data_IF_468357263215
#
_entry.id   IF_468357263215
#
_cell.length_a   1.000
_cell.length_b   1.000
_cell.length_c   1.000
_cell.angle_alpha   90.00
_cell.angle_beta   90.00
_cell.angle_gamma   90.00
#
_symmetry.space_group_name_H-M   'P 1'
#
loop_
_entity.id
_entity.type
_entity.pdbx_description
1 polymer ?
#
# COMPACT_ATOMS: atom_id res chain seq x y z
N UNK A 1 -8.54 17.86 0.26
CA UNK A 1 -6.71 17.62 -0.09
C UNK A 1 -6.21 18.54 -0.26
N UNK A 2 -5.37 19.05 0.20
CA UNK A 2 -4.27 20.04 -0.18
C UNK A 2 -3.98 20.70 -1.33
N UNK A 3 -3.27 21.95 -1.55
CA UNK A 3 -3.41 21.65 -3.08
C UNK A 3 -1.82 21.68 -3.89
N UNK A 4 -1.05 21.90 -2.64
CA UNK A 4 0.50 21.03 -3.22
C UNK A 4 0.38 19.44 -2.90
N UNK A 5 0.11 18.97 -2.14
CA UNK A 5 -0.71 17.51 -3.02
C UNK A 5 -1.23 17.06 -4.40
N UNK A 6 -2.05 17.91 -4.66
CA UNK A 6 -2.48 18.53 -6.39
C UNK A 6 -1.53 18.72 -6.96
N UNK A 7 -0.58 19.55 -6.89
CA UNK A 7 0.44 19.39 -7.61
C UNK A 7 1.48 18.63 -8.06
N UNK A 8 1.60 17.24 -7.20
CA UNK A 8 2.18 15.99 -7.78
C UNK A 8 1.58 15.18 -8.17
N UNK A 9 0.28 15.46 -8.28
CA UNK A 9 -0.64 14.28 -9.37
C UNK A 9 -0.80 14.79 -10.69
N UNK A 10 -1.01 13.86 -11.94
CA UNK A 10 -1.32 13.95 -13.43
C UNK A 10 -2.83 13.47 -13.57
N UNK A 11 -2.95 14.34 -14.42
CA UNK A 11 -4.50 13.50 -15.52
C UNK A 11 -3.90 12.30 -15.84
N UNK A 12 -4.88 11.03 -15.21
CA UNK A 12 -4.93 9.87 -16.03
C UNK A 12 -5.09 9.89 -17.14
N UNK A 13 -5.58 10.48 -18.21
CA UNK A 13 -6.57 10.39 -19.59
C UNK A 13 -5.13 11.06 -20.40
N UNK A 14 -4.57 11.78 -19.81
CA UNK A 14 -3.66 12.96 -20.79
C UNK A 14 -2.57 13.17 -20.60
N UNK A 15 -2.26 12.69 -19.05
CA UNK A 15 -0.71 12.66 -18.24
C UNK A 15 -0.25 15.06 -18.03
N UNK A 16 -1.18 15.61 -18.27
CA UNK A 16 -1.10 16.91 -18.20
C UNK A 16 -1.22 17.07 -16.33
N UNK A 17 -0.62 18.51 -16.12
CA UNK A 17 -1.07 19.03 -14.88
C UNK A 17 -2.28 18.81 -14.39
N UNK A 18 -2.69 18.63 -12.84
CA UNK A 18 -4.14 18.61 -12.25
C UNK A 18 -3.94 19.98 -11.44
N UNK A 19 -4.51 20.72 -11.87
CA UNK A 19 -5.40 21.62 -11.19
C UNK A 19 -6.51 22.00 -10.31
N UNK A 20 -6.62 22.72 -8.94
CA UNK A 20 -8.11 22.51 -8.64
C UNK A 20 -8.79 23.97 -9.23
N UNK A 21 -10.17 23.41 -9.27
CA UNK A 21 -11.02 24.32 -10.31
C UNK A 21 -12.61 24.37 -9.65
N UNK A 22 -12.39 24.81 -8.26
CA UNK A 22 -13.64 24.77 -7.31
C UNK A 22 -13.76 23.40 -6.69
N UNK A 23 -14.70 22.84 -6.70
CA UNK A 23 -15.33 21.23 -6.13
C UNK A 23 -14.27 20.05 -6.79
N UNK A 24 -13.85 20.06 -7.84
CA UNK A 24 -12.72 19.26 -8.64
C UNK A 24 -11.24 19.67 -9.27
N UNK A 25 -10.85 18.58 -9.72
CA UNK A 25 -9.71 19.01 -10.34
C UNK A 25 -9.67 18.37 -11.72
N UNK A 26 -9.20 19.56 -12.35
CA UNK A 26 -9.28 19.92 -14.16
C UNK A 26 -7.74 20.09 -14.78
N UNK A 27 -7.41 19.17 -16.12
CA UNK A 27 -6.23 19.60 -16.92
C UNK A 27 -6.50 20.29 -17.78
N UNK A 28 -5.36 20.81 -18.58
CA UNK A 28 -5.72 21.52 -20.01
C UNK A 28 -6.53 21.45 -20.84
N UNK A 29 -6.62 20.27 -20.89
CA UNK A 29 -7.89 18.95 -22.19
C UNK A 29 -8.62 19.15 -21.74
N UNK A 30 -9.59 20.04 -20.49
CA UNK A 30 -10.80 19.96 -19.70
C UNK A 30 -10.99 18.38 -19.19
N UNK A 31 -10.43 17.68 -18.78
CA UNK A 31 -10.87 16.17 -18.34
C UNK A 31 -11.18 16.82 -16.86
N UNK A 32 -12.02 16.67 -15.95
CA UNK A 32 -12.27 17.10 -14.58
C UNK A 32 -12.74 15.52 -13.74
N UNK A 33 -12.46 16.19 -12.15
CA UNK A 33 -12.62 15.16 -11.50
C UNK A 33 -12.86 15.77 -10.00
N UNK A 34 -14.29 14.91 -9.78
CA UNK A 34 -15.04 15.74 -8.41
C UNK A 34 -14.32 15.33 -7.06
N UNK A 35 -14.10 16.23 -6.28
CA UNK A 35 -13.76 15.59 -5.12
C UNK A 35 -14.53 14.63 -4.44
N UNK A 36 -14.64 14.12 -3.95
CA UNK A 36 -15.57 13.23 -2.85
C UNK A 36 -15.77 14.20 -1.38
N UNK A 37 -16.89 13.59 -0.97
CA UNK A 37 -17.28 14.58 0.61
C UNK A 37 -16.40 13.97 1.60
N UNK A 38 -16.29 13.03 1.31
CA UNK A 38 -14.70 12.39 2.37
C UNK A 38 -13.36 12.36 2.29
N UNK A 39 -13.02 13.72 1.34
CA UNK A 39 -11.57 14.24 0.88
C UNK A 39 -10.69 13.61 -0.03
N UNK A 40 -11.23 12.35 -0.72
CA UNK A 40 -10.40 12.27 -1.79
C UNK A 40 -10.86 12.25 -3.54
N UNK A 41 -10.33 11.86 -3.91
CA UNK A 41 -10.62 12.01 -5.39
C UNK A 41 -10.37 10.78 -6.25
N UNK A 42 -11.50 10.33 -7.24
CA UNK A 42 -11.21 9.15 -7.84
C UNK A 42 -10.22 9.38 -9.57
N UNK A 43 -9.17 8.94 -9.65
CA UNK A 43 -8.73 9.38 -10.86
C UNK A 43 -7.82 8.17 -11.71
N UNK A 44 -9.28 6.90 -11.54
CA UNK A 44 -9.15 6.14 -12.32
C UNK A 44 -9.33 6.36 -14.03
N UNK A 45 -9.00 5.88 -14.49
CA UNK A 45 -8.54 5.70 -15.78
C UNK A 45 -9.21 4.47 -16.96
N UNK A 46 -10.22 4.91 -17.92
CA UNK A 46 -10.32 3.50 -18.86
C UNK A 46 -10.86 2.17 -17.91
N UNK A 47 -11.43 1.13 -18.61
CA UNK A 47 -12.27 0.07 -18.30
C UNK A 47 -11.20 -0.78 -16.75
N UNK A 48 -10.68 -0.44 -15.74
CA UNK A 48 -10.08 -1.01 -14.80
C UNK A 48 -11.13 -2.09 -14.21
N UNK A 49 -10.59 -2.86 -14.51
CA UNK A 49 -11.38 -4.53 -14.02
C UNK A 49 -10.77 -4.94 -12.75
N UNK A 50 -9.93 -4.24 -11.95
CA UNK A 50 -9.83 -4.74 -10.22
C UNK A 50 -10.49 -4.16 -9.17
N UNK A 51 -10.83 -4.95 -8.61
CA UNK A 51 -11.88 -4.65 -7.50
C UNK A 51 -11.29 -4.43 -6.48
N UNK A 52 -11.75 -3.21 -5.55
CA UNK A 52 -10.86 -2.98 -4.08
C UNK A 52 -11.39 -3.93 -3.23
N UNK A 53 -10.79 -3.31 -2.43
CA UNK A 53 -11.25 -4.15 -0.30
C UNK A 53 -12.89 -3.75 -0.58
N UNK A 54 -13.47 -4.34 0.01
CA UNK A 54 -14.96 -3.59 0.38
C UNK A 54 -14.67 -2.65 1.83
N UNK A 55 -15.91 -2.04 2.04
CA UNK A 55 -15.81 -1.52 3.44
C UNK A 55 -15.69 -2.20 4.51
N UNK A 56 -15.96 -3.50 4.70
CA UNK A 56 -15.58 -4.75 6.01
C UNK A 56 -14.39 -5.25 5.72
N UNK A 57 -13.69 -5.52 4.88
CA UNK A 57 -12.71 -5.55 4.51
C UNK A 57 -11.62 -4.74 5.00
N UNK A 58 -11.77 -3.40 4.45
CA UNK A 58 -11.00 -2.09 5.25
C UNK A 58 -10.74 -2.08 6.63
N UNK A 59 -12.35 -1.97 7.54
CA UNK A 59 -12.61 -1.85 8.33
C UNK A 59 -11.87 -2.91 9.29
N UNK A 60 -11.84 -4.24 8.98
CA UNK A 60 -11.26 -5.09 9.99
C UNK A 60 -10.08 -4.70 9.56
N UNK A 61 -8.76 -4.81 8.66
CA UNK A 61 -7.63 -3.91 8.27
C UNK A 61 -7.36 -3.02 9.26
N UNK A 62 -8.16 -1.86 9.15
CA UNK A 62 -8.18 -0.67 10.24
C UNK A 62 -7.65 -1.35 11.35
N UNK A 63 -8.77 -1.90 12.12
CA UNK A 63 -8.99 -2.38 13.39
C UNK A 63 -7.78 -3.11 13.90
N UNK A 64 -7.13 -4.10 13.07
CA UNK A 64 -5.44 -4.81 13.36
C UNK A 64 -4.44 -4.18 13.20
N UNK A 65 -4.73 -3.20 12.27
CA UNK A 65 -3.01 -2.11 12.13
C UNK A 65 -3.06 -1.33 13.15
N UNK A 66 -4.19 -0.59 13.83
CA UNK A 66 -4.48 0.23 14.72
C UNK A 66 -4.25 -0.54 16.05
N UNK A 67 -4.44 -1.34 16.15
CA UNK A 67 -4.28 -2.20 17.67
C UNK A 67 -2.74 -2.52 17.86
N UNK A 68 -2.02 -2.10 16.64
CA UNK A 68 -0.42 -1.80 16.72
C UNK A 68 0.22 -3.14 16.77
N UNK A 69 -0.68 -4.23 15.67
CA UNK A 69 0.21 -5.53 15.39
C UNK A 69 1.28 -5.71 14.42
N UNK A 70 1.16 -4.63 13.71
CA UNK A 70 2.39 -4.50 12.82
C UNK A 70 2.99 -3.00 12.55
N UNK A 71 3.01 -2.79 13.20
CA UNK A 71 3.86 -1.46 14.47
C UNK A 71 5.16 -1.98 13.89
N UNK A 72 6.10 -2.89 14.40
CA UNK A 72 7.97 -3.21 13.52
C UNK A 72 7.52 -2.66 12.35
N UNK A 73 6.72 -3.42 11.33
CA UNK A 73 6.90 -3.41 10.28
C UNK A 73 6.62 -1.78 9.87
N UNK A 74 5.56 -1.08 10.53
CA UNK A 74 5.76 0.08 9.85
C UNK A 74 6.84 0.88 10.35
N UNK A 75 7.49 0.67 11.44
CA UNK A 75 8.70 1.85 11.94
C UNK A 75 9.80 1.03 10.94
N UNK A 76 10.01 -0.12 10.99
CA UNK A 76 11.08 -0.40 9.63
C UNK A 76 10.89 0.09 8.53
N UNK A 77 9.60 0.58 8.10
CA UNK A 77 9.29 1.18 6.76
C UNK A 77 9.90 2.68 6.86
N UNK A 78 9.53 3.26 8.32
CA UNK A 78 9.60 4.59 8.16
C UNK A 78 11.10 4.68 8.68
N UNK A 79 11.82 4.19 9.00
CA UNK A 79 13.57 4.04 9.04
C UNK A 79 13.54 3.67 7.62
N UNK A 80 13.57 2.99 6.97
CA UNK A 80 13.92 3.09 5.35
C UNK A 80 13.72 4.52 4.64
N UNK A 81 12.75 5.28 4.80
CA UNK A 81 12.55 6.62 4.29
C UNK A 81 13.35 8.03 4.71
N UNK A 82 14.69 7.70 4.02
CA UNK A 82 15.17 8.65 4.70
C UNK A 82 15.97 9.78 3.41
N UNK A 83 14.80 9.38 2.41
CA UNK A 83 14.95 10.83 1.41
C UNK A 83 13.87 12.18 2.01
N UNK A 84 14.55 13.09 1.25
CA UNK A 84 13.71 14.50 1.15
C UNK A 84 12.38 14.29 0.45
N UNK A 85 11.29 15.10 0.43
CA UNK A 85 10.54 15.24 -0.52
C UNK A 85 9.27 14.84 -0.34
N UNK A 86 8.28 14.59 -1.20
CA UNK A 86 6.98 13.70 -0.88
C UNK A 86 7.04 12.29 -1.04
N UNK A 87 6.33 11.44 -0.24
CA UNK A 87 6.05 10.43 -0.05
C UNK A 87 4.83 9.62 -0.38
N UNK A 88 5.02 8.97 -1.82
CA UNK A 88 3.64 8.17 -2.75
C UNK A 88 3.68 7.10 -1.86
N UNK A 89 2.58 6.11 -1.40
CA UNK A 89 2.44 4.81 -1.25
C UNK A 89 0.99 4.56 -2.11
N UNK A 90 1.60 3.10 -3.04
CA UNK A 90 0.86 2.48 -3.67
C UNK A 90 0.25 1.44 -3.09
N UNK A 91 -1.13 1.32 -3.06
CA UNK A 91 -2.05 0.41 -2.43
C UNK A 91 -1.87 0.25 -1.05
N UNK A 92 -2.13 1.85 -0.98
CA UNK A 92 -1.72 2.66 1.00
C UNK A 92 -2.57 1.75 1.69
N UNK A 93 -4.03 1.41 1.46
CA UNK A 93 -5.46 0.86 1.52
C UNK A 93 -5.59 1.53 2.75
N UNK A 94 -5.07 1.93 4.07
CA UNK A 94 -6.18 2.79 5.72
C UNK A 94 -4.96 4.04 5.39
N UNK A 95 -3.51 3.77 4.74
CA UNK A 95 -2.63 5.05 4.77
C UNK A 95 -1.82 4.59 6.13
N UNK A 96 -2.00 3.69 6.67
CA UNK A 96 -1.12 3.32 8.07
C UNK A 96 0.23 3.53 7.66
N UNK A 97 0.73 2.91 7.01
CA UNK A 97 2.22 2.86 6.57
C UNK A 97 2.85 4.21 6.06
N UNK A 98 2.24 5.10 4.90
CA UNK A 98 2.38 6.28 4.78
C UNK A 98 2.33 7.08 5.76
N UNK A 99 1.60 6.84 6.81
CA UNK A 99 1.12 8.24 8.02
C UNK A 99 2.59 7.75 8.77
N UNK A 100 2.75 6.87 9.06
CA UNK A 100 4.11 6.08 9.95
C UNK A 100 5.38 7.05 9.10
N UNK A 101 6.09 6.56 8.15
CA UNK A 101 6.72 7.39 7.45
C UNK A 101 6.77 8.70 6.74
N UNK A 102 5.61 9.52 6.96
CA UNK A 102 5.38 10.72 6.55
C UNK A 102 6.55 12.45 7.06
N UNK A 103 6.77 11.92 8.51
CA UNK A 103 6.91 12.91 8.91
C UNK A 103 6.88 14.31 8.80
N UNK A 104 7.50 15.16 8.20
CA UNK A 104 7.25 16.37 7.90
C UNK A 104 7.10 16.52 6.09
N UNK A 105 6.65 15.74 5.42
CA UNK A 105 6.63 15.33 4.13
C UNK A 105 5.51 15.47 3.75
N UNK A 106 5.16 15.74 2.12
CA UNK A 106 3.48 15.62 1.38
C UNK A 106 3.58 13.86 1.34
N UNK A 107 2.24 13.47 1.56
CA UNK A 107 1.89 12.39 1.30
C UNK A 107 0.91 12.19 0.20
N UNK A 108 1.01 11.06 -0.42
CA UNK A 108 -0.04 10.85 -1.37
C UNK A 108 -0.22 9.27 -1.77
N UNK A 109 -1.48 9.11 -1.27
CA UNK A 109 -2.19 7.13 -1.11
C UNK A 109 -2.92 7.26 -2.34
N UNK A 110 -2.52 6.55 -2.90
CA UNK A 110 -3.47 5.61 -4.01
C UNK A 110 -3.41 4.50 -3.50
N UNK A 111 -5.01 3.92 -3.80
CA UNK A 111 -5.52 2.67 -3.59
C UNK A 111 -6.39 2.47 -4.85
N UNK A 112 -7.17 1.15 -5.06
CA UNK A 112 -8.12 1.02 -6.13
C UNK A 112 -9.51 0.90 -5.33
N UNK A 113 -9.43 0.93 -3.81
CA UNK A 113 -10.76 0.52 -2.94
C UNK A 113 -11.04 2.42 -2.42
N UNK A 114 -12.19 2.45 -3.02
CA UNK A 114 -12.76 3.68 -2.55
C UNK A 114 -12.98 4.25 -1.25
N UNK A 115 -12.92 2.70 -0.12
CA UNK A 115 -13.09 2.53 1.22
C UNK A 115 -11.66 3.29 1.96
N UNK A 116 -10.66 2.48 1.19
CA UNK A 116 -9.50 2.76 1.83
C UNK A 116 -8.79 4.07 1.40
N UNK A 117 -9.11 4.70 0.28
CA UNK A 117 -8.75 6.06 0.20
C UNK A 117 -9.70 6.97 1.29
N UNK A 118 -11.22 6.62 1.19
CA UNK A 118 -11.75 7.36 2.68
C UNK A 118 -11.13 7.41 3.98
N UNK A 119 -10.15 6.30 4.23
CA UNK A 119 -9.95 6.47 5.66
C UNK A 119 -8.24 7.13 5.48
N UNK A 120 -7.69 6.79 4.17
CA UNK A 120 -6.50 7.46 3.93
C UNK A 120 -6.08 8.52 3.92
N UNK A 121 -7.48 9.26 3.47
CA UNK A 121 -7.42 10.73 3.09
C UNK A 121 -7.68 11.63 4.53
N UNK A 122 -7.68 10.95 5.67
CA UNK A 122 -8.37 11.71 7.21
C UNK A 122 -7.30 10.81 8.16
N UNK A 123 -6.32 10.73 8.04
CA UNK A 123 -5.08 9.52 8.91
C UNK A 123 -3.63 10.63 9.14
N UNK A 124 -3.69 12.06 8.38
CA UNK A 124 -2.96 13.01 8.25
C UNK A 124 -2.97 14.34 7.70
N UNK A 125 -3.73 15.59 7.92
CA UNK A 125 -3.49 16.55 6.92
C UNK A 125 -2.61 16.69 6.01
N UNK A 126 -1.80 16.26 6.01
CA UNK A 126 -0.30 16.48 4.88
C UNK A 126 -0.64 15.21 4.02
N UNK A 127 -1.93 14.48 3.99
CA UNK A 127 -2.06 13.12 2.91
C UNK A 127 -3.10 13.33 2.43
N UNK A 128 -2.74 13.51 0.84
CA UNK A 128 -4.19 13.55 -0.09
C UNK A 128 -4.01 11.91 0.05
N UNK A 129 -5.38 11.58 -0.67
CA UNK A 129 -5.64 10.01 -1.31
C UNK A 129 -6.37 10.02 -2.81
N UNK A 130 -6.05 9.31 -3.80
CA UNK A 130 -6.56 9.29 -5.07
C UNK A 130 -6.79 7.61 -5.32
N UNK A 131 -8.35 7.41 -5.54
CA UNK A 131 -8.36 5.96 -6.36
C UNK A 131 -7.75 6.08 -7.76
N UNK A 132 -6.74 4.97 -7.36
CA UNK A 132 -5.77 4.58 -9.07
C UNK A 132 -5.96 2.93 -9.19
N UNK A 133 -5.79 2.94 -10.06
CA UNK A 133 -5.26 1.40 -10.63
C UNK A 133 -3.75 0.82 -10.87
N UNK A 134 -3.28 0.27 -9.63
CA UNK A 134 -1.77 0.63 -9.67
C UNK A 134 -1.02 0.15 -10.73
N UNK A 135 -1.89 -0.86 -11.56
CA UNK A 135 -1.36 -1.20 -12.98
C UNK A 135 -1.52 -0.54 -14.01
N UNK A 136 -2.27 0.49 -13.89
CA UNK A 136 -2.36 1.66 -14.89
C UNK A 136 -1.42 2.37 -15.00
N UNK A 137 -1.07 3.87 -15.85
CA UNK A 137 -0.29 4.73 -15.39
C UNK A 137 -0.24 5.59 -14.58
N UNK A 138 -0.14 5.23 -13.37
CA UNK A 138 -0.13 6.05 -11.79
C UNK A 138 -0.35 7.58 -11.94
N UNK A 139 -1.55 8.19 -11.39
CA UNK A 139 -1.69 9.89 -11.66
C UNK A 139 -0.60 10.78 -10.71
N UNK A 140 0.77 9.98 -10.55
CA UNK A 140 1.61 11.01 -10.31
C UNK A 140 2.61 11.65 -11.33
N UNK A 141 3.27 12.89 -11.14
CA UNK A 141 3.60 13.65 -12.33
C UNK A 141 5.00 12.72 -12.41
N UNK A 142 5.95 13.12 -13.50
CA UNK A 142 7.19 12.66 -13.43
C UNK A 142 7.69 13.32 -12.69
N UNK A 143 8.87 12.41 -11.70
CA UNK A 143 9.76 13.12 -10.85
C UNK A 143 9.50 14.22 -9.69
N UNK A 144 7.95 13.63 -9.59
CA UNK A 144 7.80 14.39 -8.19
C UNK A 144 7.93 13.56 -6.68
N UNK A 145 8.10 12.43 -6.88
CA UNK A 145 7.93 12.03 -5.92
C UNK A 145 9.94 11.54 -4.91
N UNK A 146 10.21 11.77 -3.81
CA UNK A 146 11.10 11.69 -3.15
C UNK A 146 11.35 10.13 -2.45
N UNK A 147 9.98 9.74 -2.23
CA UNK A 147 10.08 7.95 -2.03
C UNK A 147 8.55 7.62 -2.73
N UNK A 148 9.29 6.17 -2.87
CA UNK A 148 7.88 5.53 -3.16
C UNK A 148 7.54 4.20 -2.08
N UNK A 149 6.55 4.42 -1.35
CA UNK A 149 6.07 2.50 -1.14
C UNK A 149 5.66 1.45 -1.77
N UNK A 150 5.63 0.32 -1.35
CA UNK A 150 5.09 -0.80 -2.04
C UNK A 150 5.27 -1.87 -0.87
N UNK A 151 3.93 -1.38 -0.02
CA UNK A 151 3.51 -2.72 1.15
C UNK A 151 3.04 -3.53 0.92
N UNK A 152 3.19 -4.80 0.67
CA UNK A 152 1.86 -5.99 0.32
C UNK A 152 1.43 -6.05 -1.10
N UNK A 153 1.61 -4.62 -1.84
CA UNK A 153 0.95 -4.06 -3.16
C UNK A 153 0.99 -4.84 -4.49
N UNK A 154 0.83 -4.83 -5.58
CA UNK A 154 0.78 -4.49 -6.74
C UNK A 154 2.28 -3.57 -7.16
N UNK A 155 2.77 -4.13 -8.02
CA UNK A 155 4.12 -3.13 -8.39
C UNK A 155 4.20 -3.01 -9.71
N UNK A 156 3.85 -2.01 -10.37
CA UNK A 156 4.45 -1.29 -11.76
C UNK A 156 5.76 -0.90 -11.71
N UNK A 157 7.08 -1.31 -11.90
CA UNK A 157 8.05 -0.94 -12.17
C UNK A 157 7.90 0.26 -12.97
N UNK A 158 8.57 0.38 -13.85
CA UNK A 158 7.92 1.40 -14.85
C UNK A 158 7.70 2.48 -14.31
N UNK A 159 6.57 2.75 -13.77
CA UNK A 159 5.15 3.55 -12.93
C UNK A 159 6.26 4.34 -11.69
N UNK A 160 6.33 3.32 -11.19
CA UNK A 160 6.81 3.77 -9.64
C UNK A 160 8.65 3.99 -9.96
N UNK A 161 9.44 3.96 -10.98
CA UNK A 161 10.68 4.40 -11.13
C UNK A 161 9.74 6.24 -12.39
N UNK A 162 9.47 5.97 -13.02
CA UNK A 162 9.12 7.24 -13.40
C UNK A 162 8.52 8.39 -12.67
N UNK A 163 7.51 8.14 -11.47
CA UNK A 163 7.48 9.06 -10.46
C UNK A 163 8.48 9.72 -9.45
N UNK A 164 9.02 8.79 -9.74
CA UNK A 164 10.12 9.17 -8.74
C UNK A 164 11.40 9.79 -9.24
N UNK A 165 11.75 11.19 -8.56
CA UNK A 165 12.77 12.34 -8.99
C UNK A 165 13.96 11.69 -9.16
N UNK A 166 14.68 12.19 -9.85
CA UNK A 166 16.44 12.02 -9.89
C UNK A 166 17.08 11.80 -8.33
N UNK A 167 17.66 10.14 -8.02
CA UNK A 167 18.25 10.02 -6.70
C UNK A 167 16.98 9.46 -6.06
N UNK A 168 15.65 9.92 -6.23
CA UNK A 168 14.51 8.75 -5.60
C UNK A 168 14.63 7.50 -5.26
N UNK A 169 14.27 7.51 -4.03
CA UNK A 169 14.09 6.14 -3.69
C UNK A 169 12.45 4.91 -3.42
N UNK A 170 12.71 3.81 -3.86
CA UNK A 170 11.61 3.44 -3.49
C UNK A 170 12.09 1.78 -2.22
N UNK A 171 10.69 2.29 -1.75
CA UNK A 171 11.03 1.09 -0.45
C UNK A 171 9.98 -0.03 -0.51
N UNK A 172 10.29 -1.43 -0.60
CA UNK A 172 9.48 -2.51 -0.71
C UNK A 172 9.27 -3.36 0.35
N UNK A 173 7.91 -3.60 0.68
CA UNK A 173 7.68 -4.52 1.38
C UNK A 173 7.52 -6.14 1.25
N UNK A 174 8.04 -7.27 1.53
CA UNK A 174 7.95 -8.37 1.20
C UNK A 174 7.85 -9.16 2.27
N UNK A 175 6.73 -10.26 2.56
CA UNK A 175 6.59 -11.17 3.59
C UNK A 175 7.58 -12.31 3.02
N UNK A 176 8.21 -13.04 4.04
CA UNK A 176 8.50 -14.05 3.70
C UNK A 176 8.24 -15.32 3.97
N UNK A 177 8.86 -16.61 3.44
CA UNK A 177 8.59 -18.31 3.70
C UNK A 177 8.04 -18.61 5.07
N UNK A 178 8.11 -17.62 6.27
CA UNK A 178 8.00 -17.72 7.80
C UNK A 178 6.58 -16.79 7.97
N UNK A 179 6.10 -15.97 7.23
CA UNK A 179 5.45 -14.87 7.27
C UNK A 179 3.97 -15.86 7.44
N UNK A 180 3.56 -14.89 9.06
CA UNK A 180 1.93 -15.65 9.27
C UNK A 180 2.09 -17.56 9.63
N UNK A 181 3.25 -17.94 9.60
CA UNK A 181 3.29 -19.34 9.71
C UNK A 181 2.54 -19.35 11.28
N UNK A 182 2.14 -20.75 11.32
CA UNK A 182 1.28 -21.17 12.70
C UNK A 182 -0.16 -20.95 12.63
N UNK A 183 -0.55 -19.79 11.19
CA UNK A 183 -1.84 -19.65 10.98
C UNK A 183 -1.96 -20.38 9.27
N UNK A 184 -0.70 -20.22 8.37
CA UNK A 184 -0.77 -20.28 7.12
C UNK A 184 -0.93 -21.71 7.50
N UNK A 185 0.11 -22.64 8.25
CA UNK A 185 0.37 -24.22 7.97
C UNK A 185 -0.86 -25.02 8.56
N UNK A 186 -1.47 -24.17 9.91
CA UNK A 186 -2.89 -25.26 10.45
C UNK A 186 -4.06 -24.81 9.84
N UNK A 187 -4.20 -24.04 8.85
CA UNK A 187 -5.44 -23.91 7.89
C UNK A 187 -5.00 -24.07 6.28
N UNK A 188 -3.73 -24.86 6.01
CA UNK A 188 -3.53 -25.11 4.56
C UNK A 188 -3.59 -24.06 3.54
N UNK A 189 -2.90 -22.63 4.19
CA UNK A 189 -3.20 -21.51 3.42
C UNK A 189 -1.62 -21.39 2.46
N UNK A 190 -2.02 -20.43 1.24
CA UNK A 190 -0.95 -20.57 0.54
C UNK A 190 0.59 -20.15 1.66
N UNK A 191 1.33 -20.71 1.37
CA UNK A 191 2.43 -20.41 1.77
C UNK A 191 2.72 -19.21 0.77
N UNK A 192 4.21 -18.36 1.30
CA UNK A 192 5.24 -17.38 0.66
C UNK A 192 5.70 -18.28 -0.42
N UNK A 193 5.97 -18.45 -1.27
CA UNK A 193 7.21 -19.11 -2.64
C UNK A 193 8.26 -18.31 -2.06
N UNK A 194 9.57 -19.29 -1.87
CA UNK A 194 11.04 -18.72 -1.86
C UNK A 194 11.36 -18.34 -2.92
N UNK A 195 11.24 -18.34 -4.12
CA UNK A 195 11.23 -17.68 -5.43
C UNK A 195 10.79 -16.28 -5.50
N UNK A 196 9.93 -15.45 -4.13
CA UNK A 196 9.87 -14.39 -4.49
C UNK A 196 10.12 -13.39 -4.21
N UNK A 197 11.53 -13.21 -3.52
CA UNK A 197 13.05 -12.69 -3.56
C UNK A 197 13.46 -12.17 -4.55
N UNK A 198 13.43 -13.45 -5.69
CA UNK A 198 14.72 -13.54 -7.30
C UNK A 198 13.57 -13.34 -8.35
N UNK A 199 12.14 -13.18 -8.29
CA UNK A 199 11.28 -12.58 -9.10
C UNK A 199 10.93 -11.22 -8.68
N UNK A 200 11.41 -10.63 -7.41
CA UNK A 200 11.00 -8.89 -7.26
C UNK A 200 12.23 -8.70 -7.63
N UNK A 201 13.81 -9.05 -7.43
CA UNK A 201 14.72 -8.65 -8.19
C UNK A 201 14.76 -8.11 -9.71
N UNK A 202 14.05 -9.14 -10.62
CA UNK A 202 14.18 -9.65 -11.60
C UNK A 202 12.59 -8.77 -12.04
N UNK A 203 11.99 -8.37 -11.27
CA UNK A 203 10.74 -7.46 -11.47
C UNK A 203 11.39 -5.30 -11.59
N UNK A 204 12.32 -5.27 -10.75
CA UNK A 204 12.82 -4.23 -10.47
C UNK A 204 14.00 -3.85 -11.11
N UNK A 205 14.42 -5.13 -11.81
CA UNK A 205 15.75 -4.97 -12.77
C UNK A 205 15.70 -3.97 -13.91
N UNK A 206 16.69 -3.00 -14.21
CA UNK A 206 16.73 -2.13 -15.23
C UNK A 206 16.28 -0.78 -14.69
N UNK A 207 15.32 -0.72 -13.60
CA UNK A 207 14.68 0.03 -13.28
C UNK A 207 15.04 0.94 -11.80
N UNK A 208 15.77 -0.49 -11.14
CA UNK A 208 15.94 -0.18 -9.75
C UNK A 208 17.37 -0.64 -9.50
N UNK A 209 18.69 0.20 -8.33
CA UNK A 209 19.56 -1.08 -7.94
C UNK A 209 19.27 -0.87 -6.38
N UNK A 210 19.65 -2.19 -5.89
CA UNK A 210 19.32 -2.56 -4.49
C UNK A 210 20.05 -1.42 -3.52
N UNK A 211 19.98 -0.83 -2.88
CA UNK A 211 20.85 -0.53 -1.12
C UNK A 211 21.02 -1.02 -0.03
N UNK A 212 20.26 -1.15 0.44
CA UNK A 212 19.89 -2.19 1.84
C UNK A 212 18.53 -2.93 2.05
N UNK A 213 18.60 -3.62 3.10
CA UNK A 213 17.07 -4.58 3.32
C UNK A 213 17.49 -4.87 4.97
N UNK A 214 16.65 -5.06 5.19
CA UNK A 214 15.84 -5.58 7.14
C UNK A 214 15.29 -6.58 6.82
N UNK A 215 15.39 -7.64 7.55
CA UNK A 215 14.82 -8.80 7.78
C UNK A 215 13.74 -7.87 9.22
N UNK A 216 12.42 -8.16 9.21
CA UNK A 216 11.64 -8.11 10.62
C UNK A 216 11.15 -9.20 11.00
N UNK A 217 11.04 -10.01 12.30
CA UNK A 217 10.89 -11.01 12.57
C UNK A 217 10.00 -10.51 14.09
N UNK A 218 8.48 -11.30 14.16
CA UNK A 218 8.18 -11.19 15.32
C UNK A 218 6.85 -12.35 15.58
N UNK A 219 6.55 -12.11 16.86
CA UNK A 219 5.62 -12.91 16.93
C UNK A 219 4.08 -11.98 17.28
N UNK A 220 3.26 -12.07 16.84
CA UNK A 220 1.82 -11.91 17.19
C UNK A 220 1.32 -12.89 19.11
N UNK A 221 0.71 -11.53 19.24
CA UNK A 221 -0.77 -12.74 20.32
C UNK A 221 -2.19 -12.49 20.02
N UNK A 222 -2.76 -12.81 19.11
CA UNK A 222 -4.09 -12.91 18.42
C UNK A 222 -5.19 -13.53 19.13
N UNK A 223 -6.06 -12.84 19.41
CA UNK A 223 -7.51 -13.45 19.32
C UNK A 223 -7.90 -13.86 18.23
N UNK A 224 -9.40 -14.87 17.75
CA UNK A 224 -9.54 -15.41 16.72
C UNK A 224 -10.04 -14.36 15.95
N UNK A 225 -10.91 -13.32 16.50
CA UNK A 225 -11.70 -12.49 15.25
C UNK A 225 -10.00 -11.40 14.75
N UNK A 226 -9.13 -10.90 15.14
CA UNK A 226 -7.58 -10.62 14.79
C UNK A 226 -6.99 -11.67 13.57
N UNK A 227 -6.93 -13.03 14.27
CA UNK A 227 -6.16 -13.75 13.29
C UNK A 227 -7.30 -13.61 11.66
N UNK A 228 -8.27 -13.35 12.00
CA UNK A 228 -9.01 -13.37 10.49
C UNK A 228 -8.83 -12.41 10.03
N UNK A 229 -9.30 -11.01 10.69
CA UNK A 229 -8.29 -9.79 10.12
C UNK A 229 -6.80 -10.03 9.22
N UNK A 230 -5.90 -10.22 10.11
CA UNK A 230 -4.58 -10.99 9.68
C UNK A 230 -4.52 -12.06 8.19
N UNK A 231 -5.11 -12.80 8.20
CA UNK A 231 -5.78 -13.95 6.83
C UNK A 231 -6.38 -13.04 5.53
N UNK A 232 -7.49 -12.40 6.29
CA UNK A 232 -8.03 -11.39 5.27
C UNK A 232 -7.76 -10.29 4.27
N UNK A 233 -6.23 -9.63 4.90
CA UNK A 233 -4.96 -8.86 4.40
C UNK A 233 -4.73 -9.42 3.07
N UNK A 234 -4.43 -10.53 3.71
CA UNK A 234 -3.65 -11.83 1.94
C UNK A 234 -4.41 -12.22 1.15
N UNK A 235 -3.76 -12.67 -0.14
CA UNK A 235 -4.33 -13.38 -1.19
C UNK A 235 -4.85 -14.47 -0.64
N UNK A 236 -5.26 -15.05 0.54
CA UNK A 236 -6.10 -16.38 1.40
C UNK A 236 -7.45 -16.07 1.35
N UNK A 237 -7.95 -14.09 1.51
CA UNK A 237 -9.30 -14.21 1.71
C UNK A 237 -9.94 -14.39 0.38
N UNK A 238 -9.19 -14.93 -0.92
CA UNK A 238 -9.76 -15.07 -2.23
C UNK A 238 -9.63 -16.50 -2.64
N UNK A 239 -9.34 -17.49 -1.39
CA UNK A 239 -9.43 -18.96 -1.89
C UNK A 239 -10.13 -19.80 -0.54
N UNK A 240 -10.50 -18.72 0.42
CA UNK A 240 -11.19 -19.75 1.16
C UNK A 240 -12.86 -18.98 1.56
N UNK A 241 -14.22 -19.21 2.17
CA UNK A 241 -15.56 -19.17 2.13
C UNK A 241 -15.32 -18.33 4.19
N UNK A 242 -15.56 -17.55 4.26
CA UNK A 242 -15.35 -16.79 5.17
C UNK A 242 -16.22 -18.07 6.76
N UNK A 243 -16.78 -18.74 5.89
CA UNK A 243 -17.47 -19.95 7.10
C UNK A 243 -16.04 -20.96 7.21
N UNK A 244 -15.54 -21.64 6.17
CA UNK A 244 -14.91 -22.39 6.56
C UNK A 244 -13.60 -21.98 7.13
N UNK A 245 -13.66 -20.49 6.99
CA UNK A 245 -12.15 -20.14 8.00
C UNK A 245 -12.36 -20.03 9.31
N UNK A 246 -13.57 -19.39 9.68
CA UNK A 246 -13.91 -19.58 10.77
C UNK A 246 -14.24 -20.87 11.59
N UNK A 247 -14.63 -21.65 11.22
CA UNK A 247 -14.33 -23.18 11.18
C UNK A 247 -13.33 -23.54 11.68
N UNK A 248 -12.40 -23.44 10.73
CA UNK A 248 -10.70 -23.63 11.09
C UNK A 248 -10.07 -22.85 12.03
N UNK A 249 -10.34 -21.46 12.40
CA UNK A 249 -9.32 -20.50 13.37
C UNK A 249 -10.55 -21.34 14.64
N UNK A 250 -11.61 -21.67 14.77
CA UNK A 250 -12.11 -21.83 15.92
C UNK A 250 -11.71 -23.28 16.23
N UNK A 251 -11.02 -24.54 15.97
CA UNK A 251 -10.33 -25.58 16.14
C UNK A 251 -8.80 -25.29 16.75
N UNK A 252 -8.22 -24.02 16.51
CA UNK A 252 -6.97 -23.94 17.11
C UNK A 252 -7.08 -23.23 18.83
N UNK A 253 -5.99 -23.95 19.27
CA UNK A 253 -5.87 -23.30 20.53
C UNK A 253 -5.59 -22.02 21.07
N UNK A 254 -6.17 -20.96 21.60
CA UNK A 254 -5.92 -19.70 21.93
C UNK A 254 -5.01 -19.51 23.13
N UNK A 255 -4.11 -18.56 23.19
CA UNK A 255 -3.91 -17.46 22.10
C UNK A 255 -3.26 -18.43 20.88
N UNK A 256 -3.64 -17.54 19.88
CA UNK A 256 -2.97 -17.60 18.29
C UNK A 256 -1.48 -16.73 18.37
N UNK A 257 -0.86 -17.84 17.73
CA UNK A 257 0.84 -16.96 17.95
C UNK A 257 1.58 -17.26 17.10
N UNK A 258 1.35 -16.81 15.77
CA UNK A 258 1.81 -16.74 14.34
C UNK A 258 3.43 -15.65 14.27
N UNK A 259 4.26 -16.35 13.47
CA UNK A 259 5.01 -15.48 13.21
C UNK A 259 4.82 -14.56 12.16
N UNK A 260 5.37 -12.98 12.05
CA UNK A 260 5.87 -12.44 11.06
C UNK A 260 6.92 -12.53 11.00
N UNK A 261 7.18 -12.43 9.33
CA UNK A 261 8.51 -12.26 8.88
C UNK A 261 8.41 -11.54 7.44
N UNK A 262 8.96 -10.81 7.21
CA UNK A 262 9.10 -9.63 5.95
C UNK A 262 10.10 -9.21 6.15
N UNK A 263 10.96 -8.92 4.91
CA UNK A 263 12.04 -7.99 4.49
C UNK A 263 11.25 -6.75 4.25
N UNK A 264 11.99 -5.48 4.44
CA UNK A 264 12.27 -4.11 4.03
C UNK A 264 13.05 -3.74 3.76
N UNK A 265 13.24 -3.67 1.96
CA UNK A 265 14.12 -3.35 1.55
C UNK A 265 14.22 -2.23 0.61
N UNK A 266 15.13 -1.47 0.87
CA UNK A 266 15.61 -0.08 -0.05
C UNK A 266 15.97 -0.64 -1.70
N UNK A 267 15.55 0.09 -2.62
CA UNK A 267 16.30 0.71 -3.68
C UNK A 267 16.32 2.03 -4.28
N UNK A 268 17.35 2.04 -4.86
CA UNK A 268 17.92 3.39 -5.59
C UNK A 268 17.31 3.69 -7.37
N UNK A 269 16.87 4.47 -7.57
CA UNK A 269 16.32 4.79 -9.03
C UNK A 269 17.71 4.73 -10.25
N UNK A 270 17.19 3.94 -11.35
CA UNK A 270 18.57 3.73 -12.31
C UNK A 270 18.37 4.97 -12.85
#
# INVERSE_FOLDING_TARGET
MLDDVVELLACPHCGGDLGRDGGALRCPSNHAFDFARQGYVSLLSGRSKVVGDTAEMVAARAGFLEAGHYDPIADAVADAVTGDGPVVDIGAGTGFYLNRALGERLGVALDVSKYACRRAAKVHPRIGAAVADAWQPLPIRTGAAGTVLNVFAPRNAPEMRRALRPGGELVVVTPEPGHLTGLVDRLGLLHVDESKQDRLADRLAGHFTPVDQRAVEFRLHLTRDEARAAIAMGPNAWHTTPEALDAAIAELPAPLVPAVAVTVARYRRV
#
